data_IF_179415869391
#
_entry.id   IF_179415869391
#
_cell.length_a   1.000
_cell.length_b   1.000
_cell.length_c   1.000
_cell.angle_alpha   90.00
_cell.angle_beta   90.00
_cell.angle_gamma   90.00
#
_symmetry.space_group_name_H-M   'P 1'
#
loop_
_entity.id
_entity.type
_entity.pdbx_description
1 polymer ?
#
# COMPACT_ATOMS: atom_id res chain seq x y z
N UNK A 1 -15.88 1.36 -5.94
CA UNK A 1 -15.28 2.29 -4.96
C UNK A 1 -15.72 1.77 -3.45
N UNK A 2 -15.12 1.83 -2.61
CA UNK A 2 -16.05 1.98 -1.06
C UNK A 2 -15.46 2.98 -0.43
N UNK A 3 -16.60 3.60 -0.11
CA UNK A 3 -16.16 4.68 1.10
C UNK A 3 -15.26 4.58 2.49
N UNK A 4 -14.42 5.48 2.69
CA UNK A 4 -13.61 4.93 3.42
C UNK A 4 -14.24 5.28 5.03
N UNK A 5 -13.98 4.53 6.11
CA UNK A 5 -14.66 4.87 7.83
C UNK A 5 -13.31 5.18 8.30
N UNK A 6 -13.41 6.66 8.33
CA UNK A 6 -12.35 7.36 9.16
C UNK A 6 -12.10 7.05 10.66
N UNK A 7 -12.78 5.68 11.39
CA UNK A 7 -13.08 5.76 12.42
C UNK A 7 -12.04 4.09 12.57
N UNK A 8 -11.89 3.42 11.40
CA UNK A 8 -11.22 2.43 11.29
C UNK A 8 -9.84 2.38 10.94
N UNK A 9 -8.63 1.45 10.87
CA UNK A 9 -7.42 1.54 10.89
C UNK A 9 -7.35 1.51 9.35
N UNK A 10 -6.48 2.05 8.18
CA UNK A 10 -5.89 1.53 7.37
C UNK A 10 -5.19 0.41 7.28
N UNK A 11 -4.99 -0.05 6.13
CA UNK A 11 -4.13 -1.16 5.46
C UNK A 11 -3.72 -0.84 4.37
N UNK A 12 -2.62 -0.79 3.73
CA UNK A 12 -1.73 -0.84 3.17
C UNK A 12 -1.24 -2.59 2.33
N UNK A 13 -1.74 -2.73 1.79
CA UNK A 13 -0.57 -4.25 0.67
C UNK A 13 -0.27 -3.82 -0.38
N UNK A 14 1.29 -4.15 -0.44
CA UNK A 14 2.00 -3.96 -1.75
C UNK A 14 2.52 -5.36 -2.05
N UNK A 15 2.83 -5.36 -3.47
CA UNK A 15 3.26 -6.17 -4.48
C UNK A 15 4.02 -6.20 -5.52
N UNK A 16 5.27 -6.87 -5.54
CA UNK A 16 5.65 -6.59 -6.93
C UNK A 16 6.41 -7.63 -7.46
N UNK A 17 5.89 -7.67 -8.77
CA UNK A 17 6.17 -8.98 -10.07
C UNK A 17 7.36 -9.12 -10.62
N UNK A 18 8.24 -8.56 -10.50
CA UNK A 18 9.19 -8.19 -12.07
C UNK A 18 8.94 -7.16 -12.76
N UNK A 19 7.07 -7.32 -13.03
CA UNK A 19 7.13 -6.26 -14.63
C UNK A 19 6.16 -4.93 -13.81
N UNK A 20 5.38 -5.25 -12.79
CA UNK A 20 5.10 -3.89 -12.04
C UNK A 20 4.99 -4.10 -10.68
N UNK A 21 4.48 -3.16 -9.71
CA UNK A 21 4.25 -3.16 -8.66
C UNK A 21 3.07 -2.52 -8.43
N UNK A 22 1.97 -3.06 -7.38
CA UNK A 22 0.61 -2.86 -6.98
C UNK A 22 0.67 -2.63 -5.85
N UNK A 23 -0.69 -1.79 -5.33
CA UNK A 23 -0.66 -1.05 -4.08
C UNK A 23 -2.46 -1.47 -3.79
N UNK A 24 -2.42 -1.70 -2.59
CA UNK A 24 -3.89 -1.90 -2.22
C UNK A 24 -4.36 -1.11 -0.84
N UNK A 25 -5.16 -0.02 -0.88
CA UNK A 25 -5.76 0.49 0.17
C UNK A 25 -7.02 0.17 0.63
N UNK A 26 -6.94 -0.70 1.82
CA UNK A 26 -8.42 -0.89 2.65
C UNK A 26 -7.91 -1.05 4.34
N UNK A 27 -9.54 -1.42 4.23
CA UNK A 27 -10.01 -1.94 6.10
C UNK A 27 -10.19 -3.00 6.37
N UNK A 28 -9.72 -3.46 7.75
CA UNK A 28 -10.56 -4.58 8.06
C UNK A 28 -11.71 -4.55 8.80
N UNK A 29 -12.89 -4.89 8.31
CA UNK A 29 -14.69 -5.01 9.27
C UNK A 29 -14.42 -6.49 9.14
N UNK A 30 -15.17 -6.62 10.34
CA UNK A 30 -14.89 -8.29 10.80
C UNK A 30 -14.15 -9.15 10.63
N UNK A 31 -12.97 -8.60 10.54
CA UNK A 31 -11.87 -9.65 10.70
C UNK A 31 -11.02 -9.76 8.90
N UNK A 32 -12.32 -9.51 8.01
CA UNK A 32 -12.51 -9.62 6.74
C UNK A 32 -11.58 -8.04 5.91
N UNK A 33 -10.45 -7.97 5.26
CA UNK A 33 -10.00 -7.11 4.30
C UNK A 33 -11.04 -6.42 2.99
N UNK A 34 -11.18 -4.89 3.60
CA UNK A 34 -12.39 -4.64 2.68
C UNK A 34 -11.36 -3.79 1.87
N UNK A 35 -10.98 -3.74 0.44
CA UNK A 35 -10.28 -2.98 -0.40
C UNK A 35 -11.34 -1.53 -1.06
N UNK A 36 -10.65 -0.46 -0.75
CA UNK A 36 -11.19 1.05 -1.15
C UNK A 36 -10.54 1.35 -1.91
N UNK A 37 -9.17 1.26 -2.67
CA UNK A 37 -8.68 1.21 -3.76
C UNK A 37 -7.05 1.01 -4.16
N UNK A 38 -7.31 0.21 -5.57
CA UNK A 38 -6.43 -0.23 -5.99
C UNK A 38 -5.66 0.44 -6.53
N UNK A 39 -4.04 0.02 -6.79
CA UNK A 39 -3.08 1.02 -7.86
C UNK A 39 -2.02 0.49 -8.34
N UNK A 40 -1.87 0.54 -9.53
CA UNK A 40 -0.57 -0.43 -10.01
C UNK A 40 0.39 0.60 -10.78
N UNK A 41 1.42 0.49 -10.83
CA UNK A 41 2.71 0.91 -11.92
C UNK A 41 3.58 0.00 -12.70
N UNK A 42 3.52 0.12 -14.33
CA UNK A 42 4.53 -0.61 -14.92
C UNK A 42 5.40 -0.12 -14.14
N UNK A 43 6.87 -1.13 -14.26
CA UNK A 43 8.11 -0.78 -13.89
C UNK A 43 8.60 -0.11 -15.50
N UNK A 44 9.04 0.55 -15.18
CA UNK A 44 10.53 1.14 -16.51
C UNK A 44 11.58 0.22 -16.87
N UNK A 45 12.62 0.62 -17.50
CA UNK A 45 13.53 -0.51 -18.16
C UNK A 45 14.81 -0.61 -17.26
N UNK A 46 15.06 0.58 -16.35
CA UNK A 46 16.07 1.24 -14.94
C UNK A 46 14.92 -0.07 -13.85
N UNK A 47 13.87 0.56 -13.60
CA UNK A 47 13.13 -0.48 -12.39
C UNK A 47 13.22 -1.94 -12.31
N UNK A 48 12.85 -2.44 -13.97
CA UNK A 48 13.01 -3.72 -14.00
C UNK A 48 14.31 -4.42 -13.29
N UNK A 49 15.26 -3.68 -13.82
CA UNK A 49 16.47 -4.31 -13.28
C UNK A 49 16.84 -4.19 -11.99
N UNK A 50 15.95 -3.67 -11.18
CA UNK A 50 16.21 -3.81 -9.64
C UNK A 50 16.03 -5.53 -9.14
N UNK A 51 16.58 -5.76 -7.69
CA UNK A 51 16.54 -6.36 -6.94
C UNK A 51 15.28 -6.72 -6.14
N UNK A 52 14.75 -7.86 -6.23
CA UNK A 52 13.47 -8.63 -5.28
C UNK A 52 12.92 -7.39 -4.42
N UNK A 53 13.58 -7.57 -3.95
CA UNK A 53 13.75 -6.65 -2.60
C UNK A 53 13.74 -5.06 -2.44
N UNK A 54 14.49 -4.26 -3.61
CA UNK A 54 14.09 -2.86 -3.82
C UNK A 54 13.08 -3.33 -4.73
N UNK A 55 12.45 -4.33 -5.14
CA UNK A 55 11.26 -3.56 -6.05
C UNK A 55 9.85 -3.40 -5.03
N UNK A 56 10.54 -4.43 -4.03
CA UNK A 56 9.24 -4.87 -3.20
C UNK A 56 9.31 -3.08 -2.10
N UNK A 57 10.28 -2.37 -2.08
CA UNK A 57 10.65 -1.24 -1.42
C UNK A 57 9.73 0.04 -2.59
N UNK A 58 10.03 -0.26 -3.76
CA UNK A 58 9.69 0.35 -5.06
C UNK A 58 8.31 0.49 -4.92
N UNK A 59 6.86 -0.89 -4.59
CA UNK A 59 5.89 -0.89 -4.23
C UNK A 59 5.36 -0.22 -2.99
N UNK A 60 6.04 -0.09 -2.24
CA UNK A 60 5.52 0.81 -0.88
C UNK A 60 6.24 2.24 -0.91
N UNK A 61 7.37 2.83 -1.82
CA UNK A 61 7.23 4.09 -1.69
C UNK A 61 5.98 4.28 -3.01
N UNK A 62 5.59 4.00 -3.84
CA UNK A 62 4.59 3.74 -4.87
C UNK A 62 3.11 4.37 -3.80
N UNK A 63 3.34 3.39 -2.81
CA UNK A 63 2.01 3.58 -2.28
C UNK A 63 1.71 5.00 -1.29
N UNK A 64 3.11 5.16 -0.96
CA UNK A 64 3.49 6.32 0.05
C UNK A 64 2.68 7.65 -1.33
N UNK A 65 2.97 7.64 -2.39
CA UNK A 65 2.54 8.31 -3.68
C UNK A 65 1.23 8.46 -3.62
N UNK A 66 0.55 7.31 -3.69
CA UNK A 66 -0.70 7.04 -4.23
C UNK A 66 -1.58 6.95 -2.80
N UNK A 67 -1.57 7.10 -2.26
CA UNK A 67 -2.45 6.97 -0.77
C UNK A 67 -1.83 7.61 0.65
N UNK A 68 -1.07 9.08 -0.40
CA UNK A 68 -0.74 9.74 0.97
C UNK A 68 -1.34 10.92 1.75
N UNK A 69 -2.71 11.13 1.71
CA UNK A 69 -3.98 11.40 2.71
C UNK A 69 -4.36 10.49 3.75
N UNK A 70 -4.45 8.88 3.43
CA UNK A 70 -4.35 7.81 3.97
C UNK A 70 -3.36 7.77 5.46
N UNK A 71 -2.51 7.79 4.30
CA UNK A 71 -0.95 7.45 5.02
C UNK A 71 -0.59 8.59 5.73
N UNK A 72 -1.11 10.08 5.99
CA UNK A 72 -0.47 10.68 6.54
C UNK A 72 -1.57 10.74 7.97
N UNK A 73 -2.89 10.48 7.60
CA UNK A 73 -3.97 9.89 8.37
C UNK A 73 -3.42 8.75 9.69
N UNK A 74 -2.57 8.08 8.64
CA UNK A 74 -1.86 6.91 9.49
C UNK A 74 -1.20 7.34 10.79
N UNK A 75 -0.18 8.09 9.60
CA UNK A 75 1.25 8.91 10.61
C UNK A 75 0.72 9.38 11.91
N UNK A 76 -0.43 10.00 11.80
CA UNK A 76 -0.99 10.66 12.62
C UNK A 76 -1.23 10.43 14.05
N UNK A 77 -1.60 8.89 13.86
CA UNK A 77 -1.93 8.36 15.38
C UNK A 77 -0.91 7.69 16.09
N UNK A 78 -0.70 8.17 17.19
CA UNK A 78 0.02 7.52 18.03
C UNK A 78 0.00 6.11 18.59
N UNK A 79 -0.91 5.60 17.96
CA UNK A 79 -0.71 3.65 18.08
C UNK A 79 -1.01 3.13 16.93
N UNK A 80 -0.31 3.76 15.62
CA UNK A 80 -0.52 3.42 14.64
C UNK A 80 1.06 2.39 14.33
N UNK A 81 1.28 1.12 14.15
CA UNK A 81 2.13 0.37 14.02
C UNK A 81 2.09 -0.15 12.84
N UNK A 82 3.15 0.08 11.98
CA UNK A 82 4.13 -0.55 11.34
C UNK A 82 4.16 -1.48 11.06
N UNK A 83 3.52 -2.64 10.52
CA UNK A 83 3.53 -4.23 10.26
C UNK A 83 3.35 -4.68 8.72
N UNK A 84 4.96 -5.15 8.07
CA UNK A 84 4.99 -5.74 7.64
C UNK A 84 4.02 -7.17 7.45
N UNK A 85 3.33 -7.74 6.78
CA UNK A 85 2.68 -8.63 6.43
C UNK A 85 3.04 -9.51 4.79
N UNK A 86 4.25 -10.50 5.03
CA UNK A 86 4.57 -11.52 4.50
C UNK A 86 3.96 -12.62 4.53
#
# INVERSE_FOLDING_TARGET
MVAPDWSLPFEVMCNASGVAVGVVLGQRKEKLFHAIYYASKVLNEAERNYTVTEQELLAVVFAFEKFRAALRYLMMKKDAKPRLIR
#
